data_IF_677479530999
#
_entry.id   IF_677479530999
#
_cell.length_a   1.000
_cell.length_b   1.000
_cell.length_c   1.000
_cell.angle_alpha   90.00
_cell.angle_beta   90.00
_cell.angle_gamma   90.00
#
_symmetry.space_group_name_H-M   'P 1'
#
loop_
_entity.id
_entity.type
_entity.pdbx_description
1 polymer ?
#
# COMPACT_ATOMS: atom_id res chain seq x y z
N UNK A 1 -34.63 11.44 54.57
CA UNK A 1 -34.02 10.81 54.58
C UNK A 1 -33.30 11.10 56.68
N UNK A 2 -33.29 10.31 57.37
CA UNK A 2 -33.40 10.44 58.23
C UNK A 2 -31.65 10.42 58.55
N UNK A 3 -31.21 11.24 60.26
CA UNK A 3 -30.08 11.26 60.62
C UNK A 3 -29.60 9.93 61.08
N UNK A 4 -30.00 9.35 61.44
CA UNK A 4 -29.49 7.68 61.18
C UNK A 4 -29.19 7.02 60.17
N UNK A 5 -29.71 7.26 59.42
CA UNK A 5 -29.24 6.92 57.72
C UNK A 5 -27.88 7.64 57.22
N UNK A 6 -27.88 8.84 57.47
CA UNK A 6 -26.63 9.41 56.69
C UNK A 6 -25.49 9.17 58.16
N UNK A 7 -25.90 8.60 59.56
CA UNK A 7 -24.40 7.98 59.85
C UNK A 7 -23.91 6.34 59.91
N UNK A 8 -25.34 5.91 58.70
CA UNK A 8 -24.20 4.60 58.31
C UNK A 8 -23.75 5.20 56.75
N UNK A 9 -23.62 6.07 56.06
CA UNK A 9 -23.36 6.07 55.08
C UNK A 9 -22.10 7.27 55.00
N UNK A 10 -21.64 8.11 56.27
CA UNK A 10 -20.79 8.97 56.30
C UNK A 10 -20.18 9.02 58.02
N UNK A 11 -18.90 9.06 58.40
CA UNK A 11 -19.00 9.05 59.92
C UNK A 11 -18.82 10.31 60.55
N UNK A 12 -19.53 10.77 61.32
CA UNK A 12 -19.54 11.64 61.94
C UNK A 12 -20.47 13.09 61.29
N UNK A 13 -21.33 12.53 60.35
CA UNK A 13 -22.23 13.34 60.13
C UNK A 13 -22.78 14.79 60.35
N UNK A 14 -23.70 14.15 61.74
CA UNK A 14 -23.93 15.01 62.66
C UNK A 14 -22.91 16.19 63.57
N UNK A 15 -21.94 16.10 63.20
CA UNK A 15 -20.61 16.86 63.72
C UNK A 15 -20.58 17.90 62.61
N UNK A 16 -20.98 18.03 61.07
CA UNK A 16 -20.89 18.91 59.78
C UNK A 16 -21.23 19.99 59.94
N UNK A 17 -20.89 21.06 59.35
CA UNK A 17 -22.22 22.52 59.51
C UNK A 17 -23.42 22.45 58.93
N UNK A 18 -24.41 22.74 59.05
CA UNK A 18 -26.06 22.78 58.30
C UNK A 18 -25.47 22.54 57.29
N UNK A 19 -24.90 23.97 56.05
CA UNK A 19 -25.09 24.09 54.63
C UNK A 19 -24.08 22.59 54.20
N UNK A 20 -23.30 22.25 54.36
CA UNK A 20 -22.60 20.77 54.09
C UNK A 20 -23.88 20.20 54.57
N UNK A 21 -24.06 19.58 55.62
CA UNK A 21 -25.43 18.64 56.02
C UNK A 21 -26.73 19.08 54.95
N UNK A 22 -27.03 19.88 54.41
CA UNK A 22 -27.99 20.33 52.99
C UNK A 22 -27.46 19.91 51.89
N UNK A 23 -25.75 20.32 51.43
CA UNK A 23 -25.68 19.79 50.35
C UNK A 23 -25.49 18.38 50.16
N UNK A 24 -25.23 17.40 51.00
CA UNK A 24 -25.05 15.70 51.00
C UNK A 24 -25.62 15.30 50.44
N UNK A 25 -26.91 15.34 50.41
CA UNK A 25 -27.90 14.44 49.45
C UNK A 25 -27.59 14.74 48.38
N UNK A 26 -27.71 16.01 47.47
CA UNK A 26 -27.42 15.94 46.33
C UNK A 26 -25.78 15.35 45.69
N UNK A 27 -25.04 15.75 46.46
CA UNK A 27 -23.46 15.26 46.17
C UNK A 27 -23.48 13.23 46.59
N UNK A 28 -24.29 12.95 47.44
CA UNK A 28 -24.34 11.39 46.89
C UNK A 28 -25.39 10.82 45.77
N UNK A 29 -25.98 11.92 45.61
CA UNK A 29 -26.63 11.71 44.08
C UNK A 29 -26.12 11.21 43.25
N UNK A 30 -25.59 12.94 43.09
CA UNK A 30 -24.10 12.73 42.12
C UNK A 30 -23.21 11.62 41.82
N UNK A 31 -22.96 11.17 43.03
CA UNK A 31 -21.78 9.88 43.28
C UNK A 31 -22.59 8.89 43.18
N UNK A 32 -24.06 8.34 43.40
CA UNK A 32 -24.42 6.91 42.91
C UNK A 32 -24.99 7.18 41.37
N UNK A 33 -25.37 8.49 41.13
CA UNK A 33 -25.79 8.45 39.23
C UNK A 33 -24.18 8.06 38.49
N UNK A 34 -23.05 8.58 38.84
CA UNK A 34 -21.87 8.15 38.51
C UNK A 34 -21.18 7.18 38.26
N UNK A 35 -21.63 6.30 39.68
CA UNK A 35 -20.95 4.81 40.22
C UNK A 35 -20.46 3.95 38.95
N UNK A 36 -21.06 4.19 38.02
CA UNK A 36 -21.36 2.96 36.94
C UNK A 36 -20.20 2.89 36.14
N UNK A 37 -19.81 4.69 36.13
CA UNK A 37 -18.77 5.36 34.84
C UNK A 37 -17.50 4.95 35.87
N UNK A 38 -17.51 5.69 37.50
CA UNK A 38 -16.56 5.61 38.10
C UNK A 38 -16.08 3.54 38.36
N UNK A 39 -16.63 3.05 38.27
CA UNK A 39 -16.36 1.51 38.07
C UNK A 39 -15.54 1.03 37.26
N UNK A 40 -15.95 1.24 35.66
CA UNK A 40 -15.30 1.52 34.55
C UNK A 40 -14.32 1.67 34.45
N UNK A 41 -14.14 3.34 34.91
CA UNK A 41 -13.19 4.17 34.75
C UNK A 41 -11.90 4.25 35.36
N UNK A 42 -12.06 3.84 36.83
CA UNK A 42 -11.07 3.90 37.84
C UNK A 42 -10.98 2.31 38.00
N UNK A 43 -9.83 2.23 38.60
CA UNK A 43 -9.04 0.98 38.98
C UNK A 43 -9.96 0.19 40.17
N UNK A 44 -10.25 -0.69 40.25
CA UNK A 44 -10.77 -1.42 41.47
C UNK A 44 -10.11 -1.42 43.06
N UNK A 45 -8.58 -1.73 42.90
CA UNK A 45 -8.14 -0.69 43.81
C UNK A 45 -8.14 0.63 44.76
N UNK A 46 -8.95 1.52 43.63
CA UNK A 46 -9.12 2.67 44.31
C UNK A 46 -9.57 2.85 45.36
N UNK A 47 -8.99 4.19 46.27
CA UNK A 47 -9.54 4.43 47.60
C UNK A 47 -10.90 4.97 47.62
N UNK A 48 -11.39 5.27 46.48
CA UNK A 48 -12.82 5.91 46.28
C UNK A 48 -13.69 4.48 46.94
N UNK A 49 -13.37 3.80 46.46
CA UNK A 49 -14.31 2.37 46.70
C UNK A 49 -13.89 1.64 48.00
N UNK A 50 -13.00 2.19 48.89
CA UNK A 50 -13.03 1.73 50.17
C UNK A 50 -13.58 2.73 51.26
N UNK A 51 -14.49 3.76 50.81
CA UNK A 51 -15.16 4.59 51.40
C UNK A 51 -16.57 3.84 51.83
N UNK A 52 -17.61 4.33 52.61
CA UNK A 52 -18.56 3.83 53.41
C UNK A 52 -19.26 3.48 52.22
N UNK A 53 -19.35 4.27 51.68
CA UNK A 53 -20.86 4.91 50.82
C UNK A 53 -20.46 3.49 49.37
N UNK A 54 -19.58 3.38 49.03
CA UNK A 54 -19.33 2.00 48.25
C UNK A 54 -18.49 0.61 48.79
N UNK A 55 -18.26 0.22 50.01
CA UNK A 55 -18.15 -0.70 50.19
C UNK A 55 -19.12 -1.17 51.84
N UNK A 56 -19.73 -0.29 52.02
CA UNK A 56 -21.37 -1.23 52.76
C UNK A 56 -22.10 -1.86 51.69
N UNK A 57 -22.65 -3.21 52.49
CA UNK A 57 -23.95 -3.80 51.44
C UNK A 57 -25.02 -3.31 51.12
N UNK A 58 -25.76 -2.00 51.67
CA UNK A 58 -26.91 -1.71 51.42
C UNK A 58 -27.38 -0.09 50.97
N UNK A 59 -26.33 0.75 51.21
CA UNK A 59 -26.60 2.16 50.85
C UNK A 59 -27.15 2.40 49.18
N UNK A 60 -25.84 1.59 48.41
CA UNK A 60 -25.88 1.95 47.19
C UNK A 60 -26.94 1.20 45.96
N UNK A 61 -26.93 -0.20 46.43
CA UNK A 61 -28.01 -1.19 45.79
C UNK A 61 -29.30 -0.55 46.01
N UNK A 62 -29.91 0.22 47.20
CA UNK A 62 -31.17 0.85 47.54
C UNK A 62 -31.05 2.36 46.74
N UNK A 63 -30.00 2.50 46.52
CA UNK A 63 -30.29 3.97 45.53
C UNK A 63 -30.30 3.57 44.28
N UNK A 64 -29.49 2.89 43.63
CA UNK A 64 -29.38 2.54 42.13
C UNK A 64 -30.79 2.58 41.59
N UNK A 65 -31.20 3.32 40.27
CA UNK A 65 -31.76 3.56 40.00
C UNK A 65 -33.36 4.59 40.29
N UNK A 66 -32.82 4.97 41.80
CA UNK A 66 -34.28 5.76 42.56
C UNK A 66 -33.44 6.97 41.93
N UNK A 67 -32.32 7.53 41.98
CA UNK A 67 -31.38 8.76 41.67
C UNK A 67 -32.38 9.43 40.42
N UNK A 68 -33.44 10.40 40.86
CA UNK A 68 -33.98 11.04 40.21
C UNK A 68 -32.86 12.77 39.58
N UNK A 69 -32.19 12.89 38.62
CA UNK A 69 -31.29 13.50 37.94
C UNK A 69 -32.69 14.59 37.60
N UNK A 70 -32.28 15.78 38.30
CA UNK A 70 -32.77 17.01 37.74
C UNK A 70 -32.56 17.46 36.12
N UNK A 71 -32.81 16.69 35.27
CA UNK A 71 -33.09 16.57 34.07
C UNK A 71 -34.76 16.82 33.43
N UNK A 72 -35.35 17.87 33.99
CA UNK A 72 -36.71 18.22 33.67
C UNK A 72 -36.24 18.56 32.51
N UNK A 73 -36.90 18.23 31.51
CA UNK A 73 -37.27 19.01 30.18
C UNK A 73 -37.98 20.46 30.66
N UNK A 74 -38.06 21.63 29.63
CA UNK A 74 -39.32 22.67 30.03
C UNK A 74 -40.19 21.88 29.69
N UNK A 75 -41.58 21.90 29.67
CA UNK A 75 -42.59 21.54 29.11
C UNK A 75 -43.08 22.71 27.97
N UNK A 76 -42.45 23.99 27.97
CA UNK A 76 -42.60 25.20 27.20
C UNK A 76 -42.43 25.44 25.89
N UNK A 77 -40.42 25.09 26.19
CA UNK A 77 -39.98 25.30 25.66
C UNK A 77 -38.60 24.21 24.81
N UNK A 78 -39.16 22.69 25.57
CA UNK A 78 -38.51 21.72 25.57
C UNK A 78 -36.72 21.68 25.74
N UNK A 79 -36.37 22.62 26.42
CA UNK A 79 -34.84 22.93 26.81
C UNK A 79 -34.88 21.86 27.69
N UNK A 80 -33.74 20.89 27.84
CA UNK A 80 -33.07 19.70 28.94
C UNK A 80 -32.15 20.97 29.32
N UNK A 81 -31.63 20.76 30.70
CA UNK A 81 -30.89 21.36 31.22
C UNK A 81 -29.88 19.91 31.29
N UNK A 82 -28.89 20.55 30.12
CA UNK A 82 -27.65 19.41 30.32
C UNK A 82 -26.57 19.52 30.76
N UNK A 83 -25.99 20.51 31.45
CA UNK A 83 -24.30 20.60 32.27
C UNK A 83 -23.86 20.75 31.01
N UNK A 84 -23.57 20.53 30.00
CA UNK A 84 -22.71 21.13 28.75
C UNK A 84 -22.87 22.22 28.76
N UNK A 85 -21.61 22.66 28.43
CA UNK A 85 -21.28 24.02 28.46
C UNK A 85 -21.83 24.75 26.66
N UNK A 86 -22.55 25.85 26.36
CA UNK A 86 -22.94 25.63 24.81
C UNK A 86 -22.14 25.63 23.59
N UNK A 87 -20.40 26.20 23.99
CA UNK A 87 -19.25 26.47 22.97
C UNK A 87 -19.57 24.91 22.81
N UNK A 88 -19.58 23.88 23.46
CA UNK A 88 -19.17 22.16 23.08
C UNK A 88 -20.16 21.42 22.86
N UNK A 89 -21.40 22.04 22.50
CA UNK A 89 -22.28 21.41 21.98
C UNK A 89 -21.98 22.14 20.46
N UNK A 90 -22.03 23.58 20.23
CA UNK A 90 -21.79 24.02 19.12
C UNK A 90 -20.35 23.48 18.49
N UNK A 91 -19.23 23.05 19.22
CA UNK A 91 -18.34 22.21 18.23
C UNK A 91 -18.67 21.16 17.82
N UNK A 92 -19.41 19.84 18.93
CA UNK A 92 -20.02 18.59 18.27
C UNK A 92 -20.94 18.88 17.24
N UNK A 93 -21.81 19.62 16.77
CA UNK A 93 -22.49 19.98 15.62
C UNK A 93 -21.42 20.55 14.32
N UNK A 94 -20.68 21.30 15.05
CA UNK A 94 -19.61 21.77 13.45
C UNK A 94 -18.88 20.27 13.17
N UNK A 95 -18.34 19.64 14.10
CA UNK A 95 -17.56 18.39 14.27
C UNK A 95 -18.23 17.99 12.98
N UNK A 96 -19.68 17.13 13.37
CA UNK A 96 -20.50 16.60 12.57
C UNK A 96 -20.87 17.06 11.25
N UNK A 97 -21.39 18.46 10.78
CA UNK A 97 -20.87 19.01 9.58
C UNK A 97 -19.95 18.79 8.95
N UNK A 98 -18.44 19.13 9.70
CA UNK A 98 -17.33 19.01 8.63
C UNK A 98 -16.98 17.03 7.65
N UNK A 99 -17.61 16.50 9.31
CA UNK A 99 -17.65 15.16 8.83
C UNK A 99 -18.92 15.01 7.20
N UNK A 100 -20.12 15.38 7.42
CA UNK A 100 -21.23 15.38 6.07
C UNK A 100 -20.42 15.75 4.71
N UNK A 101 -19.82 17.56 4.92
CA UNK A 101 -19.05 18.03 4.16
C UNK A 101 -17.77 17.26 3.71
N UNK A 102 -17.22 16.11 4.46
CA UNK A 102 -16.14 15.50 3.94
C UNK A 102 -16.49 14.08 2.73
N UNK A 103 -17.87 13.45 3.83
CA UNK A 103 -18.19 12.47 2.32
C UNK A 103 -19.00 13.01 1.49
N UNK A 104 -19.61 14.32 1.23
CA UNK A 104 -20.00 14.82 0.12
C UNK A 104 -18.94 15.17 -1.09
N UNK A 105 -17.99 15.84 -0.80
CA UNK A 105 -16.84 15.87 -1.53
C UNK A 105 -16.34 14.59 -1.84
N UNK A 106 -16.07 13.34 -1.54
CA UNK A 106 -15.41 11.83 -1.53
C UNK A 106 -16.74 11.72 -2.85
N UNK A 107 -18.18 11.94 -2.67
CA UNK A 107 -18.80 11.23 -3.46
C UNK A 107 -19.32 11.98 -4.87
N UNK A 108 -18.96 13.73 -4.76
CA UNK A 108 -18.42 14.25 -5.76
C UNK A 108 -17.64 14.08 -6.88
N UNK A 109 -16.30 13.65 -5.87
CA UNK A 109 -14.80 12.93 -6.68
C UNK A 109 -15.19 11.78 -7.32
N UNK A 110 -15.92 10.89 -6.56
CA UNK A 110 -16.67 9.24 -7.11
C UNK A 110 -17.33 10.09 -8.58
N UNK A 111 -18.35 10.53 -8.74
CA UNK A 111 -19.30 10.59 -9.97
C UNK A 111 -18.51 11.42 -10.57
N UNK A 112 -17.30 12.65 -10.49
CA UNK A 112 -16.32 12.94 -11.66
C UNK A 112 -15.74 11.87 -12.46
N UNK A 113 -15.06 10.61 -11.11
CA UNK A 113 -14.19 9.64 -12.06
C UNK A 113 -15.15 9.27 -12.78
N UNK A 114 -16.49 8.41 -12.48
CA UNK A 114 -17.82 7.83 -13.25
C UNK A 114 -17.60 8.15 -14.86
N UNK A 115 -18.04 9.70 -14.36
CA UNK A 115 -18.03 10.58 -15.88
C UNK A 115 -17.05 10.67 -16.73
N UNK A 116 -16.10 11.18 -16.09
CA UNK A 116 -14.46 11.53 -16.71
C UNK A 116 -14.24 9.79 -17.36
N UNK A 117 -13.90 8.85 -16.78
CA UNK A 117 -13.12 7.56 -17.19
C UNK A 117 -13.97 6.36 -17.38
N UNK A 118 -15.42 6.16 -17.06
CA UNK A 118 -16.49 4.96 -17.17
C UNK A 118 -17.43 5.03 -17.92
N UNK A 119 -17.71 5.99 -17.97
CA UNK A 119 -19.10 6.48 -18.86
C UNK A 119 -18.18 6.76 -20.52
N UNK A 120 -17.67 7.18 -20.60
CA UNK A 120 -17.06 7.22 -21.87
C UNK A 120 -16.45 5.83 -22.69
N UNK A 121 -15.94 4.93 -21.74
CA UNK A 121 -15.84 3.81 -22.36
C UNK A 121 -16.55 2.93 -22.42
N UNK A 122 -17.59 2.91 -21.27
CA UNK A 122 -18.96 2.27 -21.87
C UNK A 122 -19.12 2.35 -22.80
N UNK A 123 -19.75 3.86 -23.31
CA UNK A 123 -20.29 4.57 -24.54
C UNK A 123 -19.13 4.21 -25.72
N UNK A 124 -18.39 3.92 -25.17
CA UNK A 124 -17.55 3.36 -26.88
C UNK A 124 -17.32 2.37 -26.85
N UNK A 125 -17.77 1.08 -26.47
CA UNK A 125 -17.71 0.04 -26.00
C UNK A 125 -19.17 -0.57 -26.74
N UNK A 126 -20.17 0.47 -26.03
CA UNK A 126 -21.24 0.27 -27.00
C UNK A 126 -21.68 0.29 -28.42
N UNK A 127 -20.94 1.65 -28.57
CA UNK A 127 -21.14 1.99 -30.13
C UNK A 127 -20.75 1.29 -30.77
N UNK A 128 -19.29 0.55 -30.31
CA UNK A 128 -18.43 -0.65 -31.30
C UNK A 128 -19.16 -1.20 -31.56
N UNK A 129 -20.20 -2.63 -30.53
CA UNK A 129 -21.00 -3.35 -30.75
C UNK A 129 -22.42 -3.52 -31.17
N UNK A 130 -23.01 -2.06 -31.15
CA UNK A 130 -24.09 -2.41 -32.05
C UNK A 130 -23.39 -1.49 -33.31
N UNK A 131 -22.55 -1.03 -33.86
CA UNK A 131 -22.21 -0.79 -35.21
C UNK A 131 -21.47 -2.25 -36.13
N UNK A 132 -20.82 -2.96 -34.71
CA UNK A 132 -20.44 -4.48 -35.38
C UNK A 132 -21.81 -5.11 -35.99
N UNK A 133 -22.61 -5.30 -35.29
CA UNK A 133 -23.82 -5.92 -35.22
C UNK A 133 -24.74 -5.67 -36.83
N UNK A 134 -24.80 -3.97 -36.85
CA UNK A 134 -25.59 -3.60 -37.88
C UNK A 134 -24.79 -3.46 -39.38
N UNK A 135 -23.25 -3.28 -39.32
CA UNK A 135 -22.43 -3.11 -40.04
C UNK A 135 -22.12 -4.13 -40.84
N UNK A 136 -23.05 -4.32 -42.19
CA UNK A 136 -22.77 -5.68 -43.14
C UNK A 136 -21.87 -4.81 -44.47
N UNK A 137 -20.83 -5.32 -44.61
CA UNK A 137 -20.59 -4.78 -45.78
C UNK A 137 -20.33 -6.00 -46.87
N UNK A 138 -20.83 -6.04 -48.14
CA UNK A 138 -20.88 -7.06 -48.79
C UNK A 138 -21.32 -8.77 -48.26
N UNK A 139 -22.37 -8.80 -47.07
CA UNK A 139 -23.01 -9.80 -46.46
C UNK A 139 -21.68 -10.58 -45.57
N UNK A 140 -20.44 -9.80 -45.59
CA UNK A 140 -19.70 -10.30 -44.48
C UNK A 140 -19.79 -9.63 -43.23
N UNK A 141 -19.76 -9.66 -42.16
CA UNK A 141 -18.75 -8.39 -40.71
C UNK A 141 -17.79 -8.65 -40.88
N UNK A 142 -17.26 -7.24 -41.02
CA UNK A 142 -15.82 -6.86 -40.38
C UNK A 142 -15.49 -7.62 -39.48
N UNK A 143 -14.27 -8.26 -39.72
CA UNK A 143 -13.02 -8.78 -38.37
C UNK A 143 -12.27 -7.71 -37.78
N UNK A 144 -12.40 -7.35 -36.98
CA UNK A 144 -11.40 -6.28 -35.72
C UNK A 144 -10.18 -6.69 -35.43
N UNK A 145 -9.10 -5.85 -35.11
CA UNK A 145 -8.15 -6.37 -34.43
C UNK A 145 -7.79 -7.06 -33.68
N UNK A 146 -9.12 -6.69 -32.77
CA UNK A 146 -9.31 -7.30 -31.17
C UNK A 146 -9.50 -8.88 -31.40
N UNK A 147 -10.36 -9.22 -32.73
CA UNK A 147 -11.24 -10.52 -32.69
C UNK A 147 -9.77 -11.68 -33.14
N UNK A 148 -9.14 -10.93 -33.88
CA UNK A 148 -7.59 -11.34 -34.24
C UNK A 148 -7.02 -11.76 -33.24
N UNK A 149 -6.43 -10.70 -32.26
CA UNK A 149 -5.84 -10.78 -30.79
C UNK A 149 -6.71 -11.96 -29.76
N UNK A 150 -7.78 -12.00 -29.56
CA UNK A 150 -8.58 -12.73 -28.92
C UNK A 150 -8.11 -13.98 -29.75
N UNK A 151 -7.93 -14.40 -30.85
CA UNK A 151 -8.48 -15.77 -31.43
C UNK A 151 -6.57 -16.23 -31.35
N UNK A 152 -6.00 -15.31 -31.18
CA UNK A 152 -4.50 -15.42 -30.93
C UNK A 152 -4.21 -15.66 -29.48
N UNK A 153 -4.95 -15.11 -28.60
CA UNK A 153 -4.95 -15.46 -27.43
C UNK A 153 -5.53 -16.72 -27.04
N UNK A 154 -6.37 -17.58 -27.90
CA UNK A 154 -7.11 -18.15 -27.70
C UNK A 154 -6.04 -19.62 -28.26
N UNK A 155 -5.45 -19.54 -28.88
CA UNK A 155 -4.48 -20.01 -30.10
C UNK A 155 -3.40 -20.42 -29.02
N UNK A 156 -2.73 -19.27 -28.23
CA UNK A 156 -1.80 -19.01 -27.65
C UNK A 156 -2.04 -20.12 -26.12
N UNK A 157 -3.38 -20.37 -25.49
CA UNK A 157 -3.71 -20.80 -24.12
C UNK A 157 -4.05 -22.35 -24.95
N UNK A 158 -4.28 -22.52 -26.48
CA UNK A 158 -5.11 -24.02 -27.16
C UNK A 158 -3.60 -24.48 -27.00
N UNK A 159 -1.76 -23.86 -27.38
CA UNK A 159 -0.92 -24.12 -27.43
C UNK A 159 -0.12 -24.86 -26.24
N UNK A 160 -0.36 -23.76 -25.03
CA UNK A 160 0.40 -23.73 -23.56
C UNK A 160 -0.31 -25.16 -23.58
N UNK A 161 -1.52 -25.66 -23.10
CA UNK A 161 -1.93 -26.55 -22.67
C UNK A 161 -1.54 -28.05 -23.30
N UNK A 162 -1.61 -28.12 -24.59
CA UNK A 162 -0.78 -29.33 -25.68
C UNK A 162 0.51 -29.26 -24.92
N UNK A 163 0.99 -27.96 -24.73
CA UNK A 163 2.82 -28.34 -24.14
C UNK A 163 3.22 -29.02 -22.91
N UNK A 164 1.88 -28.81 -22.08
CA UNK A 164 1.90 -28.90 -20.77
C UNK A 164 1.58 -31.03 -20.84
N UNK A 165 0.79 -31.10 -21.64
CA UNK A 165 0.63 -32.48 -21.82
C UNK A 165 1.44 -33.14 -22.37
N UNK A 166 2.44 -32.58 -23.15
CA UNK A 166 3.17 -33.47 -23.74
C UNK A 166 4.42 -33.83 -22.74
N UNK A 167 4.72 -32.80 -22.18
CA UNK A 167 5.47 -32.70 -20.80
C UNK A 167 5.24 -33.44 -19.85
N UNK A 168 4.08 -33.79 -19.69
CA UNK A 168 3.37 -34.39 -18.55
C UNK A 168 3.86 -36.43 -19.07
N UNK A 169 3.50 -36.26 -20.16
CA UNK A 169 3.87 -37.76 -21.35
C UNK A 169 4.80 -37.59 -21.48
N UNK A 170 5.62 -36.93 -21.78
CA UNK A 170 7.32 -37.27 -21.30
C UNK A 170 7.57 -37.63 -20.03
N UNK A 171 7.72 -37.39 -19.00
CA UNK A 171 8.07 -36.86 -17.44
C UNK A 171 7.08 -38.87 -17.15
N UNK A 172 6.45 -39.23 -17.70
CA UNK A 172 6.81 -40.74 -17.61
C UNK A 172 7.70 -41.57 -18.55
N UNK A 173 8.10 -41.22 -19.25
CA UNK A 173 8.71 -41.59 -20.80
C UNK A 173 10.55 -42.16 -19.90
N UNK A 174 10.92 -40.99 -19.36
CA UNK A 174 12.72 -40.92 -19.44
C UNK A 174 12.89 -41.16 -18.09
N UNK A 175 13.54 -42.67 -17.64
CA UNK A 175 14.66 -42.67 -16.96
C UNK A 175 15.46 -42.79 -18.32
N UNK A 176 17.01 -42.34 -17.61
CA UNK A 176 17.93 -42.87 -18.73
C UNK A 176 18.56 -42.17 -20.13
N UNK A 177 19.45 -40.98 -20.31
CA UNK A 177 20.56 -41.24 -20.82
C UNK A 177 21.10 -39.86 -21.67
N UNK A 178 21.87 -39.05 -20.48
CA UNK A 178 22.51 -37.97 -21.13
C UNK A 178 23.52 -38.16 -22.07
N UNK A 179 23.50 -37.81 -23.40
CA UNK A 179 24.50 -37.71 -24.29
C UNK A 179 24.74 -36.55 -24.51
N UNK A 180 26.12 -35.43 -24.54
CA UNK A 180 26.29 -34.48 -24.52
C UNK A 180 26.24 -34.63 -26.12
N UNK A 181 26.45 -33.14 -26.67
CA UNK A 181 26.75 -32.37 -27.70
C UNK A 181 26.66 -30.54 -27.46
N UNK A 182 28.04 -30.94 -27.87
CA UNK A 182 28.13 -29.06 -27.60
C UNK A 182 28.06 -28.39 -28.80
N UNK A 183 27.54 -27.14 -28.29
CA UNK A 183 27.55 -26.10 -29.27
C UNK A 183 27.70 -24.64 -28.38
N UNK A 184 28.69 -23.74 -28.92
CA UNK A 184 29.04 -22.70 -28.54
C UNK A 184 28.32 -21.89 -27.04
N UNK A 185 28.71 -22.10 -26.03
CA UNK A 185 27.94 -21.55 -24.49
C UNK A 185 27.65 -19.88 -25.33
N UNK A 186 26.82 -19.41 -25.32
CA UNK A 186 26.16 -18.37 -25.02
C UNK A 186 25.92 -18.27 -23.68
N UNK A 187 26.72 -17.25 -23.08
CA UNK A 187 26.29 -17.38 -21.49
C UNK A 187 24.58 -17.43 -21.05
N UNK A 188 23.71 -18.33 -21.00
CA UNK A 188 22.93 -18.62 -20.19
C UNK A 188 22.32 -17.90 -18.89
N UNK A 189 21.67 -16.71 -19.61
CA UNK A 189 21.12 -15.84 -18.07
C UNK A 189 20.47 -16.14 -16.90
N UNK A 190 20.82 -16.09 -15.72
CA UNK A 190 20.14 -17.10 -14.99
C UNK A 190 18.81 -15.50 -14.78
N UNK A 191 17.76 -16.45 -14.29
CA UNK A 191 16.10 -15.53 -14.00
C UNK A 191 15.93 -15.81 -12.35
N UNK A 192 15.27 -15.43 -11.40
CA UNK A 192 15.10 -15.98 -10.17
C UNK A 192 13.51 -15.67 -9.79
N UNK A 193 13.11 -16.51 -8.97
CA UNK A 193 11.94 -16.31 -8.86
C UNK A 193 11.96 -15.94 -6.99
N UNK A 194 11.42 -14.74 -7.29
CA UNK A 194 11.52 -14.21 -5.65
C UNK A 194 9.97 -14.38 -4.80
N UNK A 195 9.07 -14.98 -5.25
CA UNK A 195 7.79 -15.51 -4.66
C UNK A 195 6.56 -14.25 -4.29
N UNK A 196 7.52 -13.01 -4.83
CA UNK A 196 6.42 -12.31 -4.39
C UNK A 196 5.26 -11.53 -5.33
N UNK A 197 4.65 -12.73 -5.90
CA UNK A 197 3.44 -12.47 -6.84
C UNK A 197 4.13 -11.66 -8.62
N UNK A 198 5.30 -11.72 -8.62
CA UNK A 198 5.87 -11.12 -9.94
C UNK A 198 6.07 -11.71 -11.03
N UNK A 199 6.90 -11.00 -12.01
CA UNK A 199 7.56 -11.79 -12.84
C UNK A 199 8.81 -11.98 -12.63
N UNK A 200 9.56 -12.77 -13.42
CA UNK A 200 11.12 -13.60 -13.05
C UNK A 200 11.65 -12.41 -12.88
N UNK A 201 12.88 -12.52 -12.03
CA UNK A 201 13.71 -11.51 -11.72
C UNK A 201 14.39 -11.72 -12.83
N UNK A 202 15.82 -10.76 -12.85
CA UNK A 202 17.02 -10.77 -13.69
C UNK A 202 18.29 -10.39 -12.28
N UNK A 203 17.99 -10.49 -11.25
CA UNK A 203 18.73 -11.10 -10.33
C UNK A 203 18.21 -11.70 -8.95
N UNK A 204 19.16 -12.05 -8.09
CA UNK A 204 18.57 -12.53 -6.73
C UNK A 204 18.34 -11.54 -5.74
N UNK A 205 17.13 -11.67 -4.95
CA UNK A 205 16.64 -11.49 -3.84
C UNK A 205 17.20 -10.28 -2.74
N UNK A 206 18.94 -11.04 -3.04
CA UNK A 206 19.54 -10.11 -1.53
C UNK A 206 20.87 -9.39 -2.76
N UNK A 207 20.68 -9.40 -4.04
CA UNK A 207 21.60 -8.47 -4.80
C UNK A 207 21.68 -7.42 -4.62
N UNK A 208 22.74 -6.78 -4.41
CA UNK A 208 22.31 -4.89 -4.40
C UNK A 208 22.93 -4.41 -5.68
N UNK A 209 22.70 -3.20 -6.64
CA UNK A 209 23.66 -2.44 -7.39
C UNK A 209 24.83 -1.89 -6.68
N UNK A 210 26.03 -2.08 -7.60
CA UNK A 210 27.14 -1.86 -6.53
C UNK A 210 27.44 -0.49 -6.02
N UNK A 211 27.96 -0.39 -4.85
CA UNK A 211 28.12 0.26 -3.97
C UNK A 211 29.48 1.53 -4.03
N UNK A 212 30.57 0.85 -5.02
CA UNK A 212 32.00 1.57 -5.06
C UNK A 212 32.37 0.88 -5.91
N UNK A 213 32.04 0.80 -7.37
CA UNK A 213 32.78 0.46 -8.63
C UNK A 213 33.57 1.73 -8.88
N UNK A 214 34.23 1.76 -10.01
CA UNK A 214 34.59 2.25 -10.68
C UNK A 214 34.02 2.39 -12.17
N UNK A 215 34.27 3.75 -12.44
CA UNK A 215 33.90 3.60 -13.99
C UNK A 215 33.99 2.62 -15.19
N UNK A 216 35.03 2.19 -15.14
CA UNK A 216 35.28 0.90 -16.05
C UNK A 216 35.07 -0.62 -15.60
N UNK A 217 34.54 -1.19 -14.16
CA UNK A 217 34.03 -2.13 -13.62
C UNK A 217 32.74 -1.53 -13.87
N UNK A 218 31.97 -0.34 -13.62
CA UNK A 218 30.31 0.28 -14.24
C UNK A 218 30.43 0.02 -15.80
N UNK A 219 31.01 0.01 -16.22
CA UNK A 219 31.52 -0.09 -17.73
C UNK A 219 31.10 -1.81 -18.58
N UNK A 220 32.25 -2.71 -17.44
CA UNK A 220 32.16 -3.73 -17.85
C UNK A 220 30.57 -4.80 -17.67
N UNK A 221 30.17 -4.14 -16.28
CA UNK A 221 29.22 -4.42 -15.55
C UNK A 221 27.66 -4.36 -16.68
N UNK A 222 27.46 -3.10 -17.11
CA UNK A 222 26.89 -2.36 -17.83
C UNK A 222 26.43 -2.98 -19.56
N UNK A 223 27.52 -3.04 -20.07
CA UNK A 223 27.62 -3.79 -21.39
C UNK A 223 27.54 -5.19 -21.37
N UNK A 224 28.30 -6.06 -20.81
CA UNK A 224 28.67 -7.24 -20.98
C UNK A 224 27.93 -8.35 -19.83
N UNK A 225 27.74 -7.77 -18.45
CA UNK A 225 26.98 -8.22 -17.18
C UNK A 225 27.84 -8.57 -16.45
N UNK A 226 27.40 -9.61 -15.55
CA UNK A 226 28.61 -10.70 -14.10
C UNK A 226 28.30 -11.57 -14.72
N UNK A 227 29.10 -12.30 -15.47
CA UNK A 227 29.02 -13.91 -16.01
C UNK A 227 29.27 -14.70 -14.55
N UNK A 228 30.37 -14.15 -13.70
CA UNK A 228 30.34 -15.11 -11.96
C UNK A 228 28.81 -15.34 -11.49
N UNK A 229 28.25 -14.09 -11.19
CA UNK A 229 26.64 -14.40 -10.86
C UNK A 229 25.82 -14.87 -11.53
N UNK A 230 25.78 -15.37 -13.12
CA UNK A 230 25.14 -15.15 -14.23
C UNK A 230 24.01 -14.04 -14.39
N UNK A 231 24.34 -12.81 -14.14
CA UNK A 231 23.38 -11.77 -14.79
C UNK A 231 23.79 -10.94 -15.37
N UNK A 232 22.59 -10.73 -16.35
CA UNK A 232 22.56 -9.62 -17.57
C UNK A 232 22.83 -8.62 -17.58
N UNK A 233 23.67 -8.17 -18.62
CA UNK A 233 24.50 -6.37 -18.70
C UNK A 233 22.84 -5.62 -17.71
N UNK A 234 24.01 -4.70 -17.12
CA UNK A 234 23.00 -4.09 -16.04
C UNK A 234 21.81 -2.97 -16.69
N UNK A 235 22.28 -2.38 -17.67
CA UNK A 235 21.48 -2.04 -19.29
C UNK A 235 19.88 -3.04 -19.25
N UNK A 236 19.84 -4.05 -18.98
CA UNK A 236 18.69 -4.27 -19.16
C UNK A 236 18.24 -4.66 -17.48
N UNK A 237 18.48 -4.69 -16.64
CA UNK A 237 17.26 -4.52 -15.45
C UNK A 237 16.75 -3.97 -15.20
N UNK A 238 15.42 -4.04 -14.52
CA UNK A 238 14.40 -3.16 -14.52
C UNK A 238 14.41 -2.41 -13.38
N UNK A 239 14.43 -1.37 -13.89
CA UNK A 239 14.63 -0.20 -12.37
C UNK A 239 13.39 -0.51 -11.40
N UNK A 240 12.14 -0.59 -11.66
CA UNK A 240 10.94 -0.76 -10.56
C UNK A 240 11.20 -2.43 -9.60
N UNK A 241 11.67 -3.26 -10.86
CA UNK A 241 11.47 -4.49 -10.43
C UNK A 241 12.62 -5.24 -9.59
N UNK A 242 13.75 -5.27 -10.21
CA UNK A 242 15.67 -5.76 -9.94
C UNK A 242 16.18 -4.76 -8.97
N UNK A 243 15.61 -3.48 -8.93
CA UNK A 243 16.42 -2.32 -8.04
C UNK A 243 15.71 -2.14 -7.30
N UNK A 244 16.63 -2.41 -6.11
CA UNK A 244 16.28 -1.67 -4.86
C UNK A 244 16.10 -0.39 -5.14
N UNK A 245 14.94 0.22 -4.17
CA UNK A 245 14.73 1.69 -4.23
C UNK A 245 15.74 2.65 -3.83
N UNK A 246 16.33 2.23 -2.83
CA UNK A 246 17.47 2.84 -2.02
C UNK A 246 18.82 2.43 -3.23
N UNK A 247 19.11 2.18 -4.53
CA UNK A 247 20.06 2.39 -5.50
C UNK A 247 19.07 2.76 -6.45
N UNK A 248 18.25 3.16 -6.63
CA UNK A 248 17.77 3.60 -8.23
C UNK A 248 18.27 4.57 -8.60
N UNK A 249 18.03 5.50 -7.72
CA UNK A 249 18.89 6.95 -7.90
C UNK A 249 20.40 7.02 -8.70
N UNK A 250 20.99 5.71 -7.99
CA UNK A 250 22.25 5.83 -8.74
C UNK A 250 22.40 4.97 -9.90
N UNK A 251 21.63 3.83 -10.24
CA UNK A 251 21.28 3.18 -11.43
C UNK A 251 20.99 4.28 -12.15
N UNK A 252 19.94 4.87 -11.97
CA UNK A 252 20.13 6.45 -13.47
C UNK A 252 21.00 7.28 -13.47
N UNK A 253 21.31 7.73 -12.72
CA UNK A 253 22.74 8.24 -12.55
C UNK A 253 24.14 7.65 -13.26
N UNK A 254 24.33 6.20 -13.02
CA UNK A 254 25.20 5.14 -13.86
C UNK A 254 24.83 5.03 -15.63
N UNK A 255 23.00 5.19 -15.85
CA UNK A 255 22.98 5.24 -16.97
C UNK A 255 22.92 6.44 -17.81
N UNK A 256 22.53 7.61 -17.42
CA UNK A 256 23.36 8.43 -17.99
C UNK A 256 24.47 8.89 -18.49
N UNK A 257 25.65 8.42 -17.38
CA UNK A 257 26.74 8.55 -17.53
C UNK A 257 26.82 7.61 -19.05
N UNK A 258 26.28 6.15 -19.14
CA UNK A 258 26.89 4.92 -19.73
C UNK A 258 26.55 5.60 -21.57
N UNK A 259 25.24 6.14 -21.64
CA UNK A 259 25.02 6.72 -22.56
C UNK A 259 25.76 7.81 -23.09
N UNK A 260 26.03 8.64 -22.26
CA UNK A 260 27.25 9.67 -22.79
C UNK A 260 28.30 9.11 -22.83
N UNK A 261 28.50 8.35 -22.27
CA UNK A 261 30.07 7.62 -22.77
C UNK A 261 29.87 6.88 -24.13
N UNK A 262 28.42 6.34 -24.47
CA UNK A 262 28.17 5.42 -25.80
C UNK A 262 28.33 6.77 -26.56
N UNK A 263 27.76 7.38 -26.43
CA UNK A 263 27.71 8.43 -27.48
C UNK A 263 28.93 9.41 -27.88
N UNK A 264 29.70 9.55 -27.21
CA UNK A 264 31.21 9.62 -27.40
C UNK A 264 32.30 8.69 -28.10
N UNK A 265 31.85 7.60 -27.91
CA UNK A 265 31.95 7.20 -28.51
C UNK A 265 32.16 6.73 -30.15
N UNK A 266 30.59 6.75 -30.41
CA UNK A 266 30.32 7.15 -31.65
C UNK A 266 30.83 8.83 -32.21
N UNK A 267 30.60 9.95 -31.67
CA UNK A 267 31.26 10.83 -31.78
C UNK A 267 32.90 11.19 -32.23
N UNK A 268 33.50 10.04 -31.84
CA UNK A 268 35.48 10.25 -31.95
C UNK A 268 35.52 8.75 -32.96
N UNK A 269 34.26 8.17 -33.35
CA UNK A 269 34.73 7.12 -34.11
C UNK A 269 35.50 6.19 -34.12
N UNK A 270 35.43 5.68 -32.32
CA UNK A 270 36.56 4.28 -31.85
C UNK A 270 35.83 3.24 -32.36
N UNK A 271 35.04 3.27 -32.51
CA UNK A 271 34.15 1.91 -33.08
C UNK A 271 34.60 0.89 -34.81
N UNK A 272 35.16 -0.38 -34.63
CA UNK A 272 35.77 -0.80 -35.59
C UNK A 272 34.20 -0.81 -36.16
N UNK A 273 34.61 -0.69 -37.68
CA UNK A 273 33.63 -0.70 -39.05
C UNK A 273 33.03 -2.30 -39.18
N UNK A 274 31.92 -1.33 -38.99
CA UNK A 274 30.05 -2.37 -39.20
C UNK A 274 29.98 -2.58 -37.74
N UNK A 275 30.41 -2.43 -36.47
CA UNK A 275 29.90 -2.57 -35.07
C UNK A 275 29.03 -1.29 -35.07
N UNK A 276 27.55 -1.05 -34.54
CA UNK A 276 26.72 -0.29 -34.16
C UNK A 276 26.90 -0.43 -32.30
N UNK A 277 27.19 -1.38 -31.90
CA UNK A 277 26.72 -1.13 -30.41
C UNK A 277 27.84 -1.63 -29.48
N UNK A 278 28.43 -1.06 -28.22
CA UNK A 278 29.36 -1.54 -27.61
C UNK A 278 29.27 -2.94 -26.81
N UNK A 279 28.08 -3.08 -26.59
CA UNK A 279 27.80 -4.60 -26.29
C UNK A 279 28.05 -5.98 -27.40
N UNK A 280 28.43 -5.52 -28.54
CA UNK A 280 28.67 -6.51 -29.84
C UNK A 280 30.08 -6.95 -29.74
N UNK A 281 30.75 -6.12 -29.02
CA UNK A 281 32.24 -5.86 -28.99
C UNK A 281 32.63 -7.26 -28.31
N UNK A 282 34.19 -7.63 -28.46
CA UNK A 282 35.07 -8.34 -27.80
C UNK A 282 34.88 -7.40 -26.31
N UNK A 283 35.24 -8.16 -25.04
CA UNK A 283 35.96 -7.82 -24.43
C UNK A 283 37.27 -6.76 -24.52
N UNK A 284 37.79 -7.41 -25.08
CA UNK A 284 39.24 -7.02 -25.23
C UNK A 284 39.35 -5.11 -26.31
N UNK A 285 38.48 -5.17 -27.06
CA UNK A 285 38.08 -4.18 -27.95
C UNK A 285 37.06 -3.23 -27.18
N UNK A 286 36.34 -3.64 -26.29
CA UNK A 286 35.71 -2.86 -25.88
C UNK A 286 36.48 -1.90 -24.57
N UNK A 287 37.30 -2.60 -24.09
CA UNK A 287 38.24 -2.12 -23.21
C UNK A 287 39.23 -1.00 -23.94
N UNK A 288 39.84 -1.01 -25.18
CA UNK A 288 40.72 -0.13 -25.76
C UNK A 288 39.48 1.54 -25.96
N UNK A 289 38.43 0.55 -26.50
CA UNK A 289 37.46 1.77 -26.72
C UNK A 289 36.73 2.69 -25.33
N UNK A 290 36.55 2.08 -24.12
CA UNK A 290 36.79 2.57 -22.89
C UNK A 290 37.71 3.56 -22.87
N UNK A 291 39.29 3.52 -22.96
CA UNK A 291 40.00 3.72 -22.50
C UNK A 291 40.20 5.07 -23.70
N UNK A 292 40.20 4.90 -24.89
CA UNK A 292 39.79 6.11 -25.77
C UNK A 292 38.88 7.45 -25.38
N UNK A 293 37.56 6.70 -24.92
CA UNK A 293 36.19 7.61 -24.59
C UNK A 293 36.70 8.35 -23.01
N UNK A 294 36.96 7.27 -22.28
CA UNK A 294 37.09 7.87 -20.88
C UNK A 294 38.19 9.07 -20.75
N UNK A 295 39.55 8.69 -22.01
CA UNK A 295 40.59 9.96 -22.19
C UNK A 295 40.04 11.19 -22.60
N UNK A 296 39.29 11.15 -23.44
CA UNK A 296 38.59 12.41 -24.60
C UNK A 296 37.71 12.53 -23.46
N UNK A 297 36.89 12.46 -22.39
CA UNK A 297 36.42 12.91 -21.18
C UNK A 297 37.05 13.89 -20.51
N UNK A 298 38.29 13.04 -19.96
CA UNK A 298 38.75 13.58 -18.62
C UNK A 298 39.61 15.16 -19.27
N UNK A 299 39.69 15.13 -21.03
CA UNK A 299 40.40 16.20 -21.79
C UNK A 299 39.38 17.21 -22.18
N UNK A 300 38.29 16.73 -22.09
CA UNK A 300 36.79 18.21 -22.07
C UNK A 300 36.56 18.94 -21.12
#
# INVERSE_FOLDING_TARGET
>A
MTIDYWKQIVSGFSNYPKGIQAAFPFLLASIIHQESYLRRTLNASHPIFTARVFSADSPIDKLRGVTVLAIRASPVCGMKATGIPAHLAVAKQVNELRREVTSLHKEIDGLKTELAVKLPNEVAVKVVSELRQHFVVNGVAPVSLRDLDTRMGDLRSIMATEFRSILNDMNLTHTTTLSSTSSEQQPEWQSWSWNDGKLLHAVSKNWKFPARANAKAIWNLWFFGDRDSKIRPYRLLNKQHDISTARRMRHSRVSILMEYLEQLAHEINVLPTGVSRIADLPISTADEVFAAVFSRMLNN
#
